data_IF_932862941590
#
_entry.id   IF_932862941590
#
_cell.length_a   1.000
_cell.length_b   1.000
_cell.length_c   1.000
_cell.angle_alpha   90.00
_cell.angle_beta   90.00
_cell.angle_gamma   90.00
#
_symmetry.space_group_name_H-M   'P 1'
#
loop_
_entity.id
_entity.type
_entity.pdbx_description
1 polymer ?
#
# COMPACT_ATOMS: atom_id res chain seq x y z
N UNK A 1 -63.83 -34.31 -20.63
CA UNK A 1 -61.86 -34.49 -20.98
C UNK A 1 -61.62 -32.88 -19.77
N UNK A 2 -61.74 -31.59 -20.33
CA UNK A 2 -61.09 -30.40 -19.90
C UNK A 2 -60.37 -30.26 -18.78
N UNK A 3 -61.40 -30.82 -17.67
CA UNK A 3 -60.93 -30.56 -16.30
C UNK A 3 -59.87 -31.53 -15.99
N UNK A 4 -59.88 -32.49 -16.18
CA UNK A 4 -58.07 -33.18 -16.06
C UNK A 4 -57.76 -32.60 -16.59
N UNK A 5 -57.27 -32.25 -17.82
CA UNK A 5 -55.85 -31.89 -19.09
C UNK A 5 -55.91 -30.02 -17.70
N UNK A 6 -56.68 -29.38 -17.49
CA UNK A 6 -57.01 -28.10 -16.76
C UNK A 6 -55.86 -28.22 -15.81
N UNK A 7 -56.26 -29.30 -14.98
CA UNK A 7 -55.14 -29.81 -13.37
C UNK A 7 -54.00 -29.97 -13.80
N UNK A 8 -53.89 -30.70 -14.91
CA UNK A 8 -52.29 -31.45 -15.70
C UNK A 8 -51.63 -30.58 -15.99
N UNK A 9 -52.08 -29.27 -16.89
CA UNK A 9 -51.35 -28.67 -17.05
C UNK A 9 -50.90 -27.37 -15.42
N UNK A 10 -51.53 -26.69 -14.89
CA UNK A 10 -51.60 -26.97 -13.68
C UNK A 10 -50.25 -26.86 -13.04
N UNK A 11 -50.32 -28.46 -12.72
CA UNK A 11 -49.25 -29.18 -11.86
C UNK A 11 -47.59 -29.32 -12.51
N UNK A 12 -48.44 -29.59 -14.03
CA UNK A 12 -47.15 -28.89 -14.96
C UNK A 12 -46.24 -27.33 -15.12
N UNK A 13 -46.97 -26.81 -14.99
CA UNK A 13 -46.83 -25.47 -14.88
C UNK A 13 -46.02 -25.47 -13.82
N UNK A 14 -46.81 -25.41 -12.16
CA UNK A 14 -46.14 -25.38 -11.10
C UNK A 14 -44.59 -26.09 -10.57
N UNK A 15 -44.58 -27.21 -11.78
CA UNK A 15 -43.43 -28.04 -11.37
C UNK A 15 -42.27 -27.15 -12.13
N UNK A 16 -42.47 -26.95 -13.40
CA UNK A 16 -41.72 -25.78 -14.10
C UNK A 16 -40.90 -24.85 -13.38
N UNK A 17 -42.60 -23.99 -12.47
CA UNK A 17 -42.10 -22.79 -11.76
C UNK A 17 -41.14 -23.01 -10.64
N UNK A 18 -41.37 -24.42 -9.89
CA UNK A 18 -40.57 -24.47 -8.89
C UNK A 18 -38.95 -24.66 -8.71
N UNK A 19 -39.24 -25.72 -10.56
CA UNK A 19 -37.53 -25.86 -10.96
C UNK A 19 -36.74 -24.31 -11.55
N UNK A 20 -37.91 -23.56 -12.13
CA UNK A 20 -37.38 -22.07 -12.50
C UNK A 20 -36.39 -21.55 -11.02
N UNK A 21 -37.23 -21.23 -10.14
CA UNK A 21 -36.88 -21.01 -8.70
C UNK A 21 -35.74 -22.03 -8.15
N UNK A 22 -35.58 -22.71 -8.04
CA UNK A 22 -34.42 -23.75 -7.84
C UNK A 22 -33.06 -23.07 -8.56
N UNK A 23 -33.11 -23.27 -10.09
CA UNK A 23 -31.90 -22.95 -10.74
C UNK A 23 -31.70 -21.29 -10.45
N UNK A 24 -32.49 -20.69 -10.27
CA UNK A 24 -32.32 -18.98 -10.08
C UNK A 24 -31.56 -18.91 -8.90
N UNK A 25 -31.95 -19.85 -7.60
CA UNK A 25 -31.50 -20.31 -6.29
C UNK A 25 -30.33 -20.18 -6.62
N UNK A 26 -29.89 -21.20 -7.17
CA UNK A 26 -28.15 -22.07 -7.58
C UNK A 26 -27.44 -21.29 -7.92
N UNK A 27 -28.07 -20.51 -9.46
CA UNK A 27 -27.20 -19.28 -9.94
C UNK A 27 -26.43 -18.22 -9.10
N UNK A 28 -27.49 -18.10 -8.31
CA UNK A 28 -27.05 -16.74 -7.51
C UNK A 28 -26.42 -16.94 -6.12
N UNK A 29 -26.36 -18.23 -5.81
CA UNK A 29 -25.60 -19.15 -4.47
C UNK A 29 -24.06 -18.95 -5.59
N UNK A 30 -23.94 -19.67 -6.65
CA UNK A 30 -22.82 -19.92 -6.92
C UNK A 30 -22.03 -18.54 -7.22
N UNK A 31 -23.15 -17.69 -7.76
CA UNK A 31 -22.35 -16.01 -8.57
C UNK A 31 -21.98 -15.67 -6.56
N UNK A 32 -22.93 -15.42 -5.72
CA UNK A 32 -22.54 -15.31 -4.35
C UNK A 32 -20.96 -15.90 -3.78
N UNK A 33 -20.71 -16.64 -3.71
CA UNK A 33 -19.46 -17.98 -3.71
C UNK A 33 -18.33 -17.25 -4.39
N UNK A 34 -18.33 -16.94 -5.79
CA UNK A 34 -17.35 -16.72 -7.12
C UNK A 34 -16.71 -15.00 -6.06
N UNK A 35 -18.07 -14.11 -6.01
CA UNK A 35 -17.83 -12.88 -5.13
C UNK A 35 -16.98 -13.18 -3.84
N UNK A 36 -17.18 -13.46 -3.07
CA UNK A 36 -16.40 -13.90 -1.99
C UNK A 36 -15.27 -14.12 -1.95
N UNK A 37 -14.83 -15.31 -2.89
CA UNK A 37 -13.67 -16.04 -3.28
C UNK A 37 -12.82 -14.57 -3.93
N UNK A 38 -13.10 -14.45 -4.61
CA UNK A 38 -12.08 -13.29 -5.42
C UNK A 38 -12.15 -12.19 -4.85
N UNK A 39 -13.14 -11.61 -3.65
CA UNK A 39 -12.81 -10.85 -2.36
C UNK A 39 -11.74 -11.07 -1.56
N UNK A 40 -11.72 -12.16 -1.20
CA UNK A 40 -10.68 -12.75 0.14
C UNK A 40 -9.22 -12.69 -0.92
N UNK A 41 -9.08 -13.18 -1.94
CA UNK A 41 -7.99 -13.64 -3.11
C UNK A 41 -7.72 -11.73 -2.70
N UNK A 42 -8.48 -11.11 -3.13
CA UNK A 42 -8.13 -9.21 -3.39
C UNK A 42 -7.32 -8.73 -2.36
N UNK A 43 -8.11 -9.10 -0.66
CA UNK A 43 -7.23 -8.78 -0.05
C UNK A 43 -6.11 -9.35 0.79
N UNK A 44 -6.29 -10.02 0.26
CA UNK A 44 -4.75 -11.18 0.40
C UNK A 44 -3.71 -10.84 -0.12
N UNK A 45 -4.03 -10.07 -1.63
CA UNK A 45 -2.92 -9.69 -2.37
C UNK A 45 -2.49 -8.84 -1.79
N UNK A 46 -4.11 -7.75 -1.95
CA UNK A 46 -3.47 -6.40 -1.16
C UNK A 46 -2.55 -6.26 0.20
N UNK A 47 -2.98 -7.10 1.14
CA UNK A 47 -2.01 -7.35 2.30
C UNK A 47 -0.63 -8.02 2.34
N UNK A 48 -0.27 -8.86 1.21
CA UNK A 48 1.12 -9.22 0.26
C UNK A 48 1.75 -7.75 0.00
N UNK A 49 1.17 -7.16 -0.85
CA UNK A 49 1.36 -5.81 -1.31
C UNK A 49 1.92 -4.89 -0.18
N UNK A 50 1.16 -4.85 0.31
CA UNK A 50 1.65 -3.48 1.33
C UNK A 50 2.75 -4.16 2.39
N UNK A 51 2.64 -5.31 3.01
CA UNK A 51 3.98 -5.87 3.34
C UNK A 51 5.21 -5.18 2.47
N UNK A 52 5.08 -5.91 1.57
CA UNK A 52 6.29 -5.25 0.38
C UNK A 52 7.02 -4.39 0.46
N UNK A 53 5.88 -3.44 -0.12
CA UNK A 53 6.06 -2.09 0.07
C UNK A 53 6.74 -1.47 1.34
N UNK A 54 6.23 -1.53 2.58
CA UNK A 54 6.67 -1.53 3.77
C UNK A 54 7.97 -2.02 4.02
N UNK A 55 8.18 -3.21 3.67
CA UNK A 55 9.74 -4.01 3.95
C UNK A 55 10.38 -2.92 3.14
N UNK A 56 10.19 -2.74 1.71
CA UNK A 56 11.28 -1.95 1.00
C UNK A 56 11.38 -0.63 1.27
N UNK A 57 10.45 0.16 2.36
CA UNK A 57 10.71 1.33 2.68
C UNK A 57 11.73 1.03 3.86
N UNK A 58 11.52 0.12 4.55
CA UNK A 58 12.59 0.31 6.14
C UNK A 58 13.46 -0.58 6.13
N UNK A 59 14.08 -1.31 4.54
CA UNK A 59 15.25 -1.14 4.02
C UNK A 59 15.85 0.08 3.46
N UNK A 60 15.15 0.83 2.58
CA UNK A 60 15.77 2.11 2.14
C UNK A 60 16.01 3.03 3.20
N UNK A 61 15.25 3.42 4.34
CA UNK A 61 15.52 3.74 5.39
C UNK A 61 16.83 3.73 5.92
N UNK A 62 17.15 1.89 6.63
CA UNK A 62 18.21 1.38 6.73
C UNK A 62 19.39 2.33 6.08
N UNK A 63 19.59 1.71 4.55
CA UNK A 63 20.08 2.98 3.61
C UNK A 63 20.54 4.11 3.53
N UNK A 64 19.68 4.58 3.33
CA UNK A 64 19.56 6.34 3.62
C UNK A 64 20.13 6.89 5.03
N UNK A 65 20.00 6.15 6.21
CA UNK A 65 20.17 6.45 7.41
C UNK A 65 22.30 6.18 7.15
N UNK A 66 22.16 5.19 6.95
CA UNK A 66 23.62 4.89 7.15
C UNK A 66 24.82 5.81 6.00
N UNK A 67 23.65 6.20 4.68
CA UNK A 67 24.94 6.90 3.86
C UNK A 67 24.65 8.25 3.74
N UNK A 68 23.65 9.23 5.14
CA UNK A 68 24.02 10.42 5.59
C UNK A 68 24.67 10.04 6.43
N UNK A 69 24.67 9.23 7.63
CA UNK A 69 26.19 9.46 8.98
C UNK A 69 27.00 9.22 8.20
N UNK A 70 27.64 8.66 7.20
CA UNK A 70 29.35 8.01 6.48
C UNK A 70 29.13 9.69 5.77
N UNK A 71 28.36 10.44 4.78
CA UNK A 71 28.41 11.68 4.53
C UNK A 71 28.65 12.63 5.48
N UNK A 72 27.66 12.37 6.10
CA UNK A 72 28.21 13.64 7.37
C UNK A 72 29.60 13.94 7.94
N UNK A 73 30.32 12.30 8.16
CA UNK A 73 31.38 12.40 8.79
C UNK A 73 32.51 12.69 8.01
N UNK A 74 32.56 12.48 6.37
CA UNK A 74 33.67 12.70 5.05
C UNK A 74 33.30 14.41 5.23
N UNK A 75 32.07 14.99 5.04
CA UNK A 75 31.85 16.35 4.59
C UNK A 75 32.52 16.85 6.37
N UNK A 76 32.42 16.53 7.38
CA UNK A 76 33.70 16.90 8.71
C UNK A 76 34.85 16.95 7.99
N UNK A 77 35.22 15.48 8.06
CA UNK A 77 36.85 15.59 7.78
C UNK A 77 37.17 16.24 7.10
N UNK A 78 36.20 16.78 5.76
CA UNK A 78 37.24 17.76 4.66
C UNK A 78 36.83 18.77 5.15
N UNK A 79 36.29 19.40 6.06
CA UNK A 79 36.26 20.74 6.69
C UNK A 79 37.86 21.64 6.23
N UNK A 80 39.38 21.19 6.29
CA UNK A 80 40.46 21.56 6.52
C UNK A 80 40.71 21.59 4.49
N UNK A 81 39.60 20.28 3.66
CA UNK A 81 40.86 20.53 2.65
C UNK A 81 39.82 21.78 1.82
N UNK A 82 38.68 21.63 1.89
CA UNK A 82 37.71 22.19 1.25
C UNK A 82 37.85 24.25 1.11
N UNK A 83 37.36 24.60 0.40
CA UNK A 83 37.45 26.09 0.25
C UNK A 83 35.47 26.62 1.12
N UNK A 84 36.26 27.60 1.95
CA UNK A 84 35.32 27.65 3.06
C UNK A 84 33.82 27.86 2.61
N UNK A 85 33.32 28.74 0.94
CA UNK A 85 32.04 28.94 0.56
C UNK A 85 32.09 27.02 0.10
N UNK A 86 32.51 26.39 -0.16
CA UNK A 86 32.50 25.32 -1.01
C UNK A 86 31.27 24.24 0.37
N UNK A 87 32.60 24.19 1.18
CA UNK A 87 32.22 23.46 2.28
C UNK A 87 31.08 24.01 3.25
N UNK A 88 30.53 25.40 3.37
CA UNK A 88 29.27 25.79 3.75
C UNK A 88 28.01 25.46 2.65
N UNK A 89 28.22 25.54 1.30
CA UNK A 89 27.07 25.19 0.56
C UNK A 89 26.84 23.62 0.80
N UNK A 90 28.19 22.60 1.14
CA UNK A 90 27.53 21.35 0.80
C UNK A 90 26.87 21.09 2.27
N UNK A 91 27.62 21.71 3.67
CA UNK A 91 27.04 21.50 4.97
C UNK A 91 25.30 21.98 4.93
N UNK A 92 25.18 22.90 4.29
CA UNK A 92 23.75 23.46 4.06
C UNK A 92 22.95 22.49 3.40
N UNK A 93 23.47 21.97 2.30
CA UNK A 93 23.00 21.05 1.65
C UNK A 93 22.04 19.83 2.34
N UNK A 94 23.63 19.69 2.89
CA UNK A 94 23.84 18.44 3.87
C UNK A 94 22.44 18.32 5.04
N UNK A 95 22.51 19.38 5.72
CA UNK A 95 21.59 19.64 6.59
C UNK A 95 20.20 19.71 6.37
N UNK A 96 19.80 20.31 4.96
CA UNK A 96 18.52 20.13 4.40
C UNK A 96 17.88 18.83 4.21
N UNK A 97 18.76 17.68 3.51
CA UNK A 97 18.68 16.74 3.15
C UNK A 97 18.86 15.77 4.85
N UNK A 98 18.89 15.79 5.62
CA UNK A 98 18.89 15.25 6.71
C UNK A 98 17.51 16.04 7.34
N UNK A 99 17.12 16.95 6.98
CA UNK A 99 15.38 17.05 7.85
C UNK A 99 14.41 16.43 7.31
N UNK A 100 14.65 16.41 5.63
CA UNK A 100 13.95 15.71 4.64
C UNK A 100 13.61 14.43 5.37
N UNK A 101 14.91 13.99 5.15
CA UNK A 101 15.02 12.36 6.37
C UNK A 101 14.27 12.23 7.26
N UNK A 102 14.51 13.03 7.95
CA UNK A 102 14.22 12.99 9.77
C UNK A 102 12.28 13.27 9.42
N UNK A 103 11.94 14.40 9.14
CA UNK A 103 10.49 14.38 8.80
C UNK A 103 9.95 13.05 7.61
N UNK A 104 10.68 12.59 6.98
CA UNK A 104 10.38 11.21 6.38
C UNK A 104 10.24 10.23 7.29
N UNK A 105 11.00 9.81 8.14
CA UNK A 105 11.38 9.23 9.23
C UNK A 105 9.83 9.50 10.21
N UNK A 106 9.40 10.72 10.42
CA UNK A 106 8.11 10.60 11.42
C UNK A 106 6.86 10.41 10.27
N UNK A 107 6.71 10.72 9.35
CA UNK A 107 5.70 9.94 8.13
C UNK A 107 6.00 8.03 8.29
N UNK A 108 7.05 7.91 7.96
CA UNK A 108 6.82 6.70 8.42
C UNK A 108 6.38 5.84 9.08
N UNK A 109 6.62 6.43 10.31
CA UNK A 109 6.42 6.09 11.80
C UNK A 109 4.55 6.36 12.22
N UNK A 110 4.07 7.25 11.65
CA UNK A 110 2.27 7.82 12.05
C UNK A 110 2.08 7.14 10.55
N UNK A 111 2.47 6.42 9.48
CA UNK A 111 1.59 5.97 8.21
C UNK A 111 1.10 4.25 9.11
N UNK A 112 0.11 3.60 9.81
CA UNK A 112 -0.16 2.67 10.15
C UNK A 112 0.39 1.27 9.61
N UNK A 113 0.69 0.09 9.67
CA UNK A 113 1.36 -0.92 9.27
C UNK A 113 0.07 -1.92 8.84
N UNK A 114 -0.92 -1.59 9.53
CA UNK A 114 -2.24 -2.00 9.30
C UNK A 114 -3.57 -1.68 9.12
N UNK A 115 -4.18 -2.09 8.06
CA UNK A 115 -5.66 -1.17 8.28
C UNK A 115 -6.49 -1.34 10.32
N UNK A 116 -6.87 -0.29 10.23
CA UNK A 116 -7.51 -0.09 11.46
C UNK A 116 -8.65 -0.79 12.11
N UNK A 117 -8.16 -2.09 12.54
CA UNK A 117 -9.68 -2.96 13.45
C UNK A 117 -10.49 -1.73 13.87
N UNK A 118 -11.32 -1.19 12.76
CA UNK A 118 -12.52 -0.33 13.61
C UNK A 118 -13.33 -1.08 14.30
N UNK A 119 -13.40 -1.17 15.68
CA UNK A 119 -14.17 -1.85 16.83
C UNK A 119 -15.49 -2.19 16.64
N UNK A 120 -16.00 -2.97 16.20
CA UNK A 120 -17.76 -3.49 15.75
C UNK A 120 -18.19 -2.02 15.97
N UNK A 121 -18.48 -1.15 15.11
CA UNK A 121 -20.10 -0.81 14.49
C UNK A 121 -19.81 -0.72 12.77
N UNK A 122 -20.29 -1.30 12.01
CA UNK A 122 -21.68 -1.04 11.11
C UNK A 122 -21.57 -2.33 9.94
N UNK A 123 -22.47 -2.37 9.75
CA UNK A 123 -23.32 -4.00 8.99
C UNK A 123 -22.73 -3.41 7.18
N UNK A 124 -21.93 -3.08 6.95
CA UNK A 124 -21.21 -2.86 5.54
C UNK A 124 -19.64 -3.73 5.02
N UNK A 125 -19.59 -4.98 6.12
CA UNK A 125 -17.94 -5.12 6.49
C UNK A 125 -16.98 -5.64 5.65
N UNK A 126 -16.97 -5.74 4.25
CA UNK A 126 -16.05 -6.16 3.51
C UNK A 126 -15.27 -5.04 2.20
N UNK A 127 -15.97 -4.80 1.90
CA UNK A 127 -15.63 -3.66 0.89
C UNK A 127 -14.41 -2.35 1.68
N UNK A 128 -14.84 -2.17 2.70
CA UNK A 128 -14.08 -0.81 3.48
C UNK A 128 -12.73 -1.48 3.66
N UNK A 129 -12.32 -2.69 4.02
CA UNK A 129 -10.94 -3.44 3.91
C UNK A 129 -9.99 -3.32 2.98
N UNK A 130 -10.69 -3.80 1.74
CA UNK A 130 -9.92 -3.41 0.38
C UNK A 130 -10.02 -1.79 0.12
N UNK A 131 -10.53 -0.92 0.18
CA UNK A 131 -10.10 0.84 0.15
C UNK A 131 -9.00 0.65 1.14
N UNK A 132 -9.22 0.82 2.46
CA UNK A 132 -8.24 0.69 3.52
C UNK A 132 -6.69 0.65 3.08
N UNK A 133 -6.63 -0.68 2.35
CA UNK A 133 -5.51 -1.19 2.00
C UNK A 133 -4.77 -1.18 1.05
N UNK A 134 -5.87 -0.15 -0.18
CA UNK A 134 -5.59 0.42 -1.49
C UNK A 134 -4.58 2.02 -0.71
N UNK A 135 -5.54 2.39 0.03
CA UNK A 135 -5.32 3.65 0.50
C UNK A 135 -3.40 4.24 1.38
N UNK A 136 -3.53 2.82 2.04
CA UNK A 136 -2.39 2.74 2.66
C UNK A 136 -1.11 2.56 1.94
N UNK A 137 -1.09 1.39 1.05
CA UNK A 137 -0.30 0.91 -0.28
C UNK A 137 -0.20 2.55 -0.85
N UNK A 138 -0.62 3.17 -0.86
CA UNK A 138 -0.61 4.38 -1.98
C UNK A 138 0.00 5.60 -0.96
N UNK A 139 -0.10 5.83 0.33
CA UNK A 139 0.61 6.40 1.44
C UNK A 139 1.78 5.71 1.19
N UNK A 140 1.94 4.93 1.27
CA UNK A 140 3.42 4.46 1.32
C UNK A 140 4.46 4.09 0.06
N UNK A 141 3.48 4.19 -0.96
CA UNK A 141 3.82 3.96 -2.27
C UNK A 141 4.26 6.18 -2.43
N UNK A 142 3.92 6.88 -1.80
CA UNK A 142 4.14 8.18 -1.87
C UNK A 142 5.09 8.64 -1.24
N UNK A 143 5.72 7.75 -0.01
CA UNK A 143 6.76 7.58 1.09
C UNK A 143 7.97 7.28 -0.10
N UNK A 144 7.99 5.85 -0.64
CA UNK A 144 8.79 5.45 -1.43
C UNK A 144 9.53 6.58 -1.98
N UNK A 145 8.44 7.27 -3.40
CA UNK A 145 9.22 8.34 -4.24
C UNK A 145 9.86 9.52 -3.33
N UNK A 146 9.66 9.99 -2.06
CA UNK A 146 10.63 10.83 -1.61
C UNK A 146 11.74 10.31 -0.87
N UNK A 147 11.80 9.11 -0.33
CA UNK A 147 12.58 7.92 -0.17
C UNK A 147 14.00 8.20 -1.19
N UNK A 148 13.17 7.97 -2.28
CA UNK A 148 14.33 7.54 -3.33
C UNK A 148 14.77 8.78 -4.33
N UNK A 149 14.00 10.06 -4.40
CA UNK A 149 14.57 11.39 -4.70
C UNK A 149 15.63 11.76 -3.16
N UNK A 150 15.48 11.19 -2.47
CA UNK A 150 16.21 11.49 -0.95
C UNK A 150 17.16 10.76 -1.87
N UNK A 151 17.64 9.73 -1.64
CA UNK A 151 18.57 8.92 -1.69
C UNK A 151 19.53 9.46 -3.20
N UNK A 152 18.99 9.77 -4.46
CA UNK A 152 19.23 10.82 -5.44
C UNK A 152 19.89 11.59 -4.91
N UNK A 153 19.48 12.63 -3.86
CA UNK A 153 20.11 13.94 -3.96
C UNK A 153 21.28 13.79 -2.88
N UNK A 154 21.51 12.75 -1.87
CA UNK A 154 22.52 12.19 -1.09
C UNK A 154 23.80 11.71 -1.88
N UNK A 155 23.24 11.08 -2.61
CA UNK A 155 24.31 10.14 -3.76
C UNK A 155 25.09 11.16 -4.79
N UNK A 156 23.79 12.22 -4.99
CA UNK A 156 24.72 13.42 -5.70
C UNK A 156 25.53 14.49 -4.77
N UNK A 157 25.11 14.80 -3.63
CA UNK A 157 26.05 15.13 -2.24
C UNK A 157 27.24 14.19 -2.50
N UNK A 158 27.30 13.16 -2.04
CA UNK A 158 28.61 12.61 -1.91
C UNK A 158 29.23 12.69 -2.85
N UNK A 159 28.87 12.34 -4.19
CA UNK A 159 29.92 12.28 -5.23
C UNK A 159 30.21 13.99 -5.94
N UNK A 160 29.79 14.83 -5.03
CA UNK A 160 30.12 16.41 -4.86
C UNK A 160 31.72 16.07 -4.14
N UNK A 161 31.24 15.68 -2.79
CA UNK A 161 32.25 15.76 -1.61
C UNK A 161 33.31 14.90 -1.95
N UNK A 162 32.97 13.84 -2.91
CA UNK A 162 34.40 12.55 -3.25
C UNK A 162 34.88 12.91 -4.80
N UNK A 163 34.36 14.08 -5.41
CA UNK A 163 34.95 14.21 -6.85
C UNK A 163 36.03 15.74 -6.46
N UNK A 164 35.80 15.58 -5.47
CA UNK A 164 37.14 17.03 -5.17
C UNK A 164 38.09 16.45 -4.28
#
# INVERSE_FOLDING_TARGET
MEWIYEKRTFFLFSLIFMISIVLIYLIYLKARRGVLHSKSKTEIHLQTSLNEVVRDNQSLFSFLKSAKDTLGKQIASSRANFSPEFFSACSIQYQKLTQEFDLSEEIFNDIPLIPEEVDNKRKNGNNFRISEYSDLINRHRKLSRTLEKLREDLTRLRDKVSGI
#
